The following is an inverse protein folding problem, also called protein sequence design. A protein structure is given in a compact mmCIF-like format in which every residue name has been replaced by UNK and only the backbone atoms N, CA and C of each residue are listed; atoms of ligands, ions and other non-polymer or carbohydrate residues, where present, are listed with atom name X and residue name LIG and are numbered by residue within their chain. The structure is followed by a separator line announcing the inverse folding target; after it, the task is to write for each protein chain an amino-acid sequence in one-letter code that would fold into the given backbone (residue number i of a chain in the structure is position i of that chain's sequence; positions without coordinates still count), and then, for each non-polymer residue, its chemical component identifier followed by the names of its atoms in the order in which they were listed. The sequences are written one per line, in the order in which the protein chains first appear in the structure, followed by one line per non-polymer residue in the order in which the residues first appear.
data_IF_781564039677
#
_entry.id   IF_781564039677
#
_cell.length_a   1.000
_cell.length_b   1.000
_cell.length_c   1.000
_cell.angle_alpha   90.00
_cell.angle_beta   90.00
_cell.angle_gamma   90.00
#
_symmetry.space_group_name_H-M   'P 1'
#
loop_
_entity.id
_entity.type
_entity.pdbx_description
1 polymer ?
#
# COMPACT_ATOMS: atom_id res chain seq x y z
N UNK A 1 55.49 53.92 19.53
CA UNK A 1 56.16 52.42 18.99
C UNK A 1 56.29 51.39 19.80
N UNK A 2 55.62 50.58 19.46
CA UNK A 2 54.78 48.77 19.68
C UNK A 2 55.17 48.10 18.95
N UNK A 3 56.29 47.11 19.09
CA UNK A 3 56.56 45.94 18.45
C UNK A 3 55.70 44.62 18.60
N UNK A 4 55.10 44.25 17.48
CA UNK A 4 54.35 43.47 17.03
C UNK A 4 55.33 42.04 17.21
N UNK A 5 54.39 41.16 17.85
CA UNK A 5 55.71 39.40 17.55
C UNK A 5 54.69 38.85 16.33
N UNK A 6 55.27 38.92 15.22
CA UNK A 6 54.75 37.91 13.93
C UNK A 6 54.82 36.36 14.70
N UNK A 7 53.84 36.04 14.47
CA UNK A 7 53.76 34.13 14.52
C UNK A 7 53.78 34.11 13.41
N UNK A 8 55.08 32.96 12.95
CA UNK A 8 54.48 31.86 12.24
C UNK A 8 53.83 30.82 11.72
N UNK A 9 53.04 31.50 11.01
CA UNK A 9 51.80 30.30 10.55
C UNK A 9 52.43 29.20 9.39
N UNK A 10 53.35 28.20 10.73
CA UNK A 10 54.24 27.09 9.87
C UNK A 10 53.28 26.56 9.41
N UNK A 11 53.24 25.69 8.20
CA UNK A 11 53.24 25.20 6.90
C UNK A 11 53.01 23.83 7.41
N UNK A 12 52.85 23.54 8.76
CA UNK A 12 52.65 22.38 9.38
C UNK A 12 51.02 21.92 9.98
N UNK A 13 50.39 23.10 10.10
CA UNK A 13 49.12 23.80 10.42
C UNK A 13 48.15 22.56 9.09
N UNK A 14 48.49 23.40 7.56
CA UNK A 14 47.47 22.92 6.60
C UNK A 14 47.70 21.27 6.34
N UNK A 15 48.37 20.47 6.82
CA UNK A 15 48.53 18.82 6.41
C UNK A 15 47.96 17.92 7.36
N UNK A 16 47.66 18.62 8.57
CA UNK A 16 46.50 17.85 9.78
C UNK A 16 45.32 17.74 8.97
N UNK A 17 45.25 19.45 8.60
CA UNK A 17 43.54 19.05 8.21
C UNK A 17 42.98 18.56 7.09
N UNK A 18 43.97 18.34 5.96
CA UNK A 18 44.04 17.39 5.06
C UNK A 18 44.07 16.13 5.47
N UNK A 19 44.72 15.46 6.30
CA UNK A 19 44.47 13.79 7.02
C UNK A 19 42.82 13.64 7.91
N UNK A 20 42.65 14.86 8.02
CA UNK A 20 41.60 14.74 9.36
C UNK A 20 40.28 14.43 7.88
N UNK A 21 40.14 15.69 6.86
CA UNK A 21 38.85 15.60 6.32
C UNK A 21 39.33 14.13 5.42
N UNK A 22 40.18 13.82 5.10
CA UNK A 22 40.16 12.47 4.19
C UNK A 22 39.85 11.30 5.04
N UNK A 23 39.76 11.21 6.28
CA UNK A 23 39.30 10.45 7.36
C UNK A 23 37.53 10.10 7.63
N UNK A 24 37.46 11.52 7.72
CA UNK A 24 36.08 11.65 7.62
C UNK A 24 35.18 11.17 5.95
N UNK A 25 36.01 11.80 5.05
CA UNK A 25 35.32 11.19 3.61
C UNK A 25 35.21 9.65 3.38
N UNK A 26 36.17 8.84 3.86
CA UNK A 26 36.33 7.52 3.98
C UNK A 26 35.08 6.83 4.54
N UNK A 27 35.08 6.99 5.96
CA UNK A 27 33.49 7.03 6.70
C UNK A 27 31.95 7.27 6.21
N UNK A 28 32.35 8.34 5.73
CA UNK A 28 31.23 8.54 4.88
C UNK A 28 30.75 7.60 3.58
N UNK A 29 31.97 7.53 2.76
CA UNK A 29 31.84 6.37 1.96
C UNK A 29 31.56 4.87 2.05
N UNK A 30 31.72 4.82 3.61
CA UNK A 30 32.00 3.44 3.75
C UNK A 30 30.20 2.95 4.28
N UNK A 31 29.97 4.56 5.23
CA UNK A 31 28.58 4.43 5.26
C UNK A 31 27.84 4.65 4.44
N UNK A 32 27.48 4.87 3.00
CA UNK A 32 26.90 4.96 1.49
C UNK A 32 27.16 4.11 0.81
N UNK A 33 27.87 3.07 1.30
CA UNK A 33 28.32 1.52 0.41
C UNK A 33 27.41 0.47 1.73
N UNK A 34 27.16 0.11 2.18
CA UNK A 34 26.42 -0.27 3.26
C UNK A 34 25.00 0.43 3.27
N UNK A 35 24.36 1.19 2.87
CA UNK A 35 23.16 1.92 2.45
C UNK A 35 23.20 1.40 1.32
N UNK A 36 23.60 0.97 0.28
CA UNK A 36 23.38 1.05 -1.15
C UNK A 36 23.64 -0.55 -0.88
N UNK A 37 24.35 -1.41 -0.19
CA UNK A 37 24.10 -2.90 -0.23
C UNK A 37 22.59 -3.27 0.47
N UNK A 38 22.28 -2.18 1.40
CA UNK A 38 20.54 -2.72 1.66
C UNK A 38 19.63 -2.24 1.27
N UNK A 39 20.01 -1.43 0.04
CA UNK A 39 18.91 -0.63 -1.22
C UNK A 39 19.35 -2.26 -2.05
N UNK A 40 19.71 -2.77 -1.95
CA UNK A 40 20.14 -4.14 -3.45
C UNK A 40 19.61 -5.76 -2.69
N UNK A 41 19.52 -5.72 -0.98
CA UNK A 41 19.14 -6.76 -0.57
C UNK A 41 18.49 -6.68 0.43
N UNK A 42 17.41 -5.25 0.68
CA UNK A 42 15.93 -4.95 0.81
C UNK A 42 15.59 -6.45 -0.18
N UNK A 43 14.53 -7.20 0.28
CA UNK A 43 13.35 -8.07 -0.67
C UNK A 43 12.41 -6.20 -0.91
N UNK A 44 12.58 -6.11 -2.06
CA UNK A 44 11.79 -5.27 -2.82
C UNK A 44 10.49 -5.21 -2.50
N UNK A 45 10.45 -4.37 -1.27
CA UNK A 45 8.88 -4.39 -0.42
C UNK A 45 8.23 -4.34 -2.53
N UNK A 46 7.45 -5.09 -2.31
CA UNK A 46 6.61 -4.91 -3.75
C UNK A 46 5.87 -3.54 -3.96
N UNK A 47 6.45 -2.83 -4.25
CA UNK A 47 6.06 -1.60 -5.65
C UNK A 47 5.58 -1.99 -6.64
N UNK A 48 4.63 -3.35 -6.49
CA UNK A 48 3.75 -3.74 -7.59
C UNK A 48 2.99 -2.67 -6.90
N UNK A 49 3.04 -1.64 -7.46
CA UNK A 49 2.05 -0.23 -7.74
C UNK A 49 0.86 -0.96 -8.28
N UNK A 50 0.07 -1.18 -6.92
CA UNK A 50 -1.38 -1.63 -7.56
C UNK A 50 -1.47 -1.09 -8.64
N UNK A 51 -2.22 -2.21 -10.11
CA UNK A 51 -2.16 -1.88 -11.18
C UNK A 51 -3.06 -0.20 -11.33
N UNK A 52 -2.85 0.93 -11.47
CA UNK A 52 -3.54 1.97 -11.74
C UNK A 52 -4.81 1.76 -11.94
N UNK A 53 -5.98 1.63 -10.45
CA UNK A 53 -7.30 1.33 -11.13
C UNK A 53 -7.80 1.62 -12.74
N UNK A 54 -7.47 2.20 -13.60
CA UNK A 54 -7.63 2.19 -15.02
C UNK A 54 -7.26 0.87 -15.84
N UNK A 55 -6.42 -0.15 -15.29
CA UNK A 55 -5.95 -1.48 -15.90
C UNK A 55 -6.79 -2.99 -15.05
N UNK A 56 -7.61 -2.30 -14.20
CA UNK A 56 -8.15 -3.86 -13.66
C UNK A 56 -9.76 -3.01 -14.59
N UNK A 57 -10.07 -3.93 -15.67
CA UNK A 57 -11.04 -4.32 -16.09
C UNK A 57 -12.14 -5.10 -15.48
N UNK A 58 -13.46 -5.17 -16.10
CA UNK A 58 -14.54 -6.15 -15.39
C UNK A 58 -14.23 -7.48 -15.40
N UNK A 59 -12.80 -8.18 -16.12
CA UNK A 59 -12.70 -9.45 -15.89
C UNK A 59 -11.47 -10.07 -14.93
N UNK A 60 -11.17 -8.49 -14.57
CA UNK A 60 -10.22 -9.43 -13.00
C UNK A 60 -10.78 -10.06 -12.04
N UNK A 61 -9.88 -10.94 -11.59
CA UNK A 61 -10.32 -12.02 -10.97
C UNK A 61 -10.21 -11.60 -9.15
N UNK A 62 -10.98 -11.64 -8.56
CA UNK A 62 -11.10 -11.09 -6.95
C UNK A 62 -11.34 -12.62 -6.20
N UNK A 63 -11.00 -12.51 -4.68
CA UNK A 63 -10.99 -13.16 -3.90
C UNK A 63 -12.51 -13.55 -4.00
N UNK A 64 -13.46 -12.20 -3.62
CA UNK A 64 -15.28 -11.95 -3.38
C UNK A 64 -15.26 -10.61 -4.47
N UNK A 65 -16.39 -11.00 -5.07
CA UNK A 65 -17.00 -9.47 -5.75
C UNK A 65 -18.67 -9.64 -4.92
N UNK A 66 -18.64 -8.63 -4.50
CA UNK A 66 -19.74 -7.87 -3.79
C UNK A 66 -21.08 -7.38 -5.07
N UNK A 67 -21.75 -8.13 -5.17
CA UNK A 67 -22.92 -7.21 -6.08
C UNK A 67 -23.91 -7.11 -5.34
N UNK A 68 -24.58 -5.53 -5.80
CA UNK A 68 -25.39 -4.93 -5.48
C UNK A 68 -26.89 -5.18 -6.43
N UNK A 69 -27.91 -5.07 -5.31
CA UNK A 69 -29.50 -5.36 -6.04
C UNK A 69 -29.62 -4.30 -6.94
N UNK A 70 -30.68 -4.61 -7.90
CA UNK A 70 -30.81 -3.75 -8.85
C UNK A 70 -31.06 -2.15 -8.43
N UNK A 71 -31.47 -0.86 -8.73
CA UNK A 71 -31.67 0.31 -7.97
C UNK A 71 -31.09 0.88 -6.68
N UNK A 72 -29.31 0.08 -6.05
CA UNK A 72 -28.58 0.57 -5.37
C UNK A 72 -28.04 1.59 -6.29
N UNK A 73 -27.99 3.36 -5.56
CA UNK A 73 -27.12 4.01 -5.63
C UNK A 73 -25.37 3.85 -5.55
N UNK A 74 -25.02 4.99 -6.74
CA UNK A 74 -23.38 4.99 -6.13
C UNK A 74 -23.10 5.33 -5.06
N UNK A 75 -23.50 6.08 -4.01
CA UNK A 75 -23.61 6.59 -2.75
C UNK A 75 -24.20 5.63 -2.13
N UNK A 76 -24.81 4.66 -1.73
CA UNK A 76 -24.84 3.53 -0.91
C UNK A 76 -23.68 2.76 -1.32
N UNK A 77 -23.49 2.26 -2.34
CA UNK A 77 -21.43 1.36 -2.70
C UNK A 77 -21.01 1.67 -2.23
N UNK A 78 -20.39 3.66 -2.64
CA UNK A 78 -19.08 3.95 -1.50
C UNK A 78 -19.55 3.85 -0.38
N UNK A 79 -20.77 4.32 0.61
CA UNK A 79 -20.71 4.22 1.57
C UNK A 79 -20.67 2.50 2.60
N UNK A 80 -20.86 1.76 1.56
CA UNK A 80 -20.52 -0.17 1.98
C UNK A 80 -19.27 -0.48 1.56
N UNK A 81 -18.65 0.58 1.07
CA UNK A 81 -17.29 0.35 0.39
C UNK A 81 -15.98 0.77 2.08
N UNK A 82 -16.81 2.10 2.33
CA UNK A 82 -15.98 2.46 3.49
C UNK A 82 -16.51 2.45 4.58
N UNK A 83 -17.55 1.87 4.94
CA UNK A 83 -17.73 0.48 6.29
C UNK A 83 -17.49 -0.61 6.37
N UNK A 84 -17.18 -1.41 5.47
CA UNK A 84 -17.01 -2.28 4.82
C UNK A 84 -15.30 -2.38 4.86
N UNK A 85 -15.58 -2.27 3.45
CA UNK A 85 -13.62 -2.25 3.29
C UNK A 85 -12.67 -1.82 3.79
N UNK A 86 -13.03 -0.50 3.89
CA UNK A 86 -11.74 0.67 4.56
C UNK A 86 -12.08 0.69 5.96
N UNK A 87 -12.88 -0.03 6.76
CA UNK A 87 -12.36 -0.48 7.80
C UNK A 87 -11.72 -1.63 8.24
N UNK A 88 -11.90 -2.47 7.96
CA UNK A 88 -11.02 -3.95 7.37
C UNK A 88 -9.46 -3.30 6.71
N UNK A 89 -9.45 -2.47 5.90
CA UNK A 89 -8.56 -1.94 5.28
C UNK A 89 -7.07 -1.50 6.34
N UNK A 90 -8.21 -1.21 7.45
CA UNK A 90 -6.87 -0.05 9.01
C UNK A 90 -7.33 -0.97 10.17
N UNK A 91 -7.87 -2.38 10.27
CA UNK A 91 -7.49 -3.10 10.91
C UNK A 91 -8.10 -4.72 10.66
N UNK A 92 -7.67 -5.98 10.68
CA UNK A 92 -7.75 -6.84 11.38
C UNK A 92 -7.21 -6.97 12.39
N UNK A 93 -7.40 -8.14 13.76
CA UNK A 93 -6.81 -8.74 14.87
C UNK A 93 -5.44 -8.30 15.16
N UNK A 94 -5.32 -7.77 15.89
CA UNK A 94 -3.28 -7.20 15.95
C UNK A 94 -2.86 -6.17 14.51
N UNK A 95 -4.16 -5.35 14.28
CA UNK A 95 -3.86 -4.01 13.24
C UNK A 95 -2.90 -3.92 11.77
N UNK A 96 -3.15 -5.15 11.28
CA UNK A 96 -2.78 -5.52 9.83
C UNK A 96 -3.95 -5.18 9.21
N UNK A 97 -3.79 -4.47 7.85
CA UNK A 97 -5.06 -4.58 7.09
C UNK A 97 -5.19 -6.22 6.65
N UNK A 98 -6.74 -6.12 7.11
CA UNK A 98 -7.25 -7.42 6.09
C UNK A 98 -7.32 -7.98 4.55
N UNK A 99 -7.61 -6.62 4.16
CA UNK A 99 -8.05 -6.66 2.69
C UNK A 99 -6.89 -5.76 2.44
N UNK A 100 -5.87 -7.01 0.92
CA UNK A 100 -4.80 -6.74 0.15
C UNK A 100 -5.22 -5.95 -1.18
N UNK A 101 -6.74 -5.88 -1.54
CA UNK A 101 -7.20 -5.05 -2.62
C UNK A 101 -8.31 -4.63 -2.74
N UNK A 102 -9.12 -3.51 -3.15
CA UNK A 102 -10.37 -3.62 -3.32
C UNK A 102 -10.51 -2.23 -4.58
N UNK A 103 -11.15 -2.95 -5.25
CA UNK A 103 -12.10 -1.62 -6.90
C UNK A 103 -12.93 -0.81 -6.02
N UNK A 104 -13.03 0.10 -6.56
CA UNK A 104 -14.37 1.03 -6.82
C UNK A 104 -15.27 0.37 -7.53
N UNK A 105 -16.75 0.89 -6.97
CA UNK A 105 -17.67 0.01 -7.77
C UNK A 105 -17.98 0.68 -8.90
N UNK A 106 -18.04 -0.65 -9.92
CA UNK A 106 -18.70 -0.39 -11.60
C UNK A 106 -19.51 -0.83 -11.72
N UNK A 107 -20.62 0.03 -12.34
CA UNK A 107 -21.38 -0.17 -12.98
C UNK A 107 -21.76 -1.14 -14.36
N UNK A 108 -22.64 -2.54 -14.15
CA UNK A 108 -22.28 -3.77 -15.00
C UNK A 108 -23.86 -4.06 -15.57
N UNK A 109 -23.87 -4.45 -16.87
CA UNK A 109 -25.12 -5.01 -17.11
C UNK A 109 -26.40 -4.62 -17.76
N UNK A 110 -27.10 -4.95 -18.03
CA UNK A 110 -28.63 -4.42 -18.80
C UNK A 110 -29.63 -3.75 -17.43
N UNK A 111 -29.40 -4.56 -16.36
CA UNK A 111 -30.05 -4.41 -15.11
C UNK A 111 -29.39 -2.86 -14.33
N UNK A 112 -28.19 -2.43 -14.72
CA UNK A 112 -27.22 -1.64 -14.15
C UNK A 112 -26.70 -1.47 -12.58
N UNK A 113 -26.21 -2.64 -12.23
CA UNK A 113 -25.99 -3.69 -11.32
C UNK A 113 -24.51 -2.94 -10.71
N UNK A 114 -24.53 -2.56 -9.52
CA UNK A 114 -23.03 -2.35 -9.39
C UNK A 114 -22.44 -3.17 -8.71
N UNK A 115 -21.02 -3.52 -8.91
CA UNK A 115 -20.19 -4.76 -8.40
C UNK A 115 -18.94 -4.19 -7.99
N UNK A 116 -18.12 -4.58 -6.55
CA UNK A 116 -17.13 -4.06 -6.55
C UNK A 116 -16.42 -5.07 -5.60
N UNK A 117 -14.97 -5.64 -6.45
CA UNK A 117 -14.09 -6.51 -6.17
C UNK A 117 -13.02 -6.42 -4.87
N UNK A 118 -12.77 -7.42 -4.39
CA UNK A 118 -11.77 -7.44 -3.14
C UNK A 118 -11.20 -8.31 -2.50
N UNK A 119 -9.98 -8.54 -2.91
CA UNK A 119 -9.13 -9.77 -1.98
C UNK A 119 -8.48 -9.43 -0.48
N UNK A 120 -8.70 -10.79 0.20
CA UNK A 120 -8.31 -11.15 1.36
C UNK A 120 -7.00 -11.19 1.46
N UNK A 121 -6.28 -10.30 2.35
CA UNK A 121 -5.07 -10.87 3.14
C UNK A 121 -4.82 -12.67 2.93
N UNK A 122 -3.75 -13.39 2.51
CA UNK A 122 -4.01 -14.84 2.72
C UNK A 122 -3.58 -14.86 3.70
N UNK A 123 -2.62 -14.19 5.00
CA UNK A 123 -2.66 -15.07 6.00
C UNK A 123 -3.51 -14.34 7.19
N UNK A 124 -4.27 -13.51 6.32
CA UNK A 124 -5.29 -13.37 7.87
C UNK A 124 -6.10 -14.41 8.41
N UNK A 125 -6.12 -14.64 10.02
CA UNK A 125 -7.11 -15.82 10.44
C UNK A 125 -8.22 -16.16 9.72
N UNK A 126 -8.64 -17.06 9.44
CA UNK A 126 -10.13 -17.55 9.38
C UNK A 126 -11.45 -16.86 9.95
N UNK A 127 -11.10 -16.46 10.85
CA UNK A 127 -12.01 -15.75 11.75
C UNK A 127 -12.40 -14.27 11.41
N UNK A 128 -11.61 -13.61 11.23
CA UNK A 128 -11.16 -12.23 9.98
C UNK A 128 -11.95 -12.41 8.99
N UNK A 129 -11.62 -13.75 8.47
CA UNK A 129 -11.88 -13.95 6.72
C UNK A 129 -13.73 -13.56 7.07
N UNK A 130 -14.28 -14.55 7.76
CA UNK A 130 -15.48 -14.97 8.33
C UNK A 130 -16.22 -13.22 8.74
N UNK A 131 -15.45 -12.52 9.32
CA UNK A 131 -16.06 -11.27 9.51
C UNK A 131 -16.09 -10.38 9.13
N UNK A 132 -15.43 -10.41 8.10
CA UNK A 132 -15.55 -9.02 6.83
C UNK A 132 -16.55 -9.86 5.62
N UNK A 133 -16.66 -11.30 5.27
CA UNK A 133 -17.62 -11.24 4.47
C UNK A 133 -19.20 -11.34 5.63
N UNK A 134 -19.34 -11.73 6.83
CA UNK A 134 -20.76 -11.33 7.23
C UNK A 134 -20.52 -10.12 7.41
N UNK A 135 -19.69 -9.24 7.59
CA UNK A 135 -20.25 -7.86 7.34
C UNK A 135 -20.52 -7.25 5.94
N UNK A 136 -19.49 -7.35 4.89
CA UNK A 136 -20.31 -7.48 3.55
C UNK A 136 -21.98 -7.76 2.90
N UNK A 137 -22.12 -8.90 3.85
CA UNK A 137 -23.74 -9.54 3.82
C UNK A 137 -24.34 -8.71 4.44
N UNK A 138 -23.94 -8.17 5.68
CA UNK A 138 -25.16 -7.85 6.61
C UNK A 138 -25.09 -6.04 6.10
N UNK A 139 -24.22 -5.70 5.67
CA UNK A 139 -24.24 -4.16 5.64
C UNK A 139 -25.29 -3.52 4.39
N UNK A 140 -25.55 -4.34 3.53
CA UNK A 140 -26.79 -3.61 2.63
C UNK A 140 -27.51 -4.59 2.01
N UNK A 141 -28.86 -5.32 2.70
CA UNK A 141 -29.85 -6.03 2.16
C UNK A 141 -30.02 -6.19 0.74
N UNK A 142 -29.32 -7.83 0.58
CA UNK A 142 -29.66 -8.26 -0.95
C UNK A 142 -28.00 -7.85 -1.60
N UNK A 143 -27.44 -7.59 -1.28
CA UNK A 143 -25.79 -7.81 -1.16
C UNK A 143 -25.92 -9.14 -2.09
N UNK A 144 -25.12 -9.63 -2.58
CA UNK A 144 -24.56 -11.10 -2.99
C UNK A 144 -22.98 -10.91 -3.14
N UNK A 145 -22.41 -11.96 -2.22
CA UNK A 145 -21.23 -12.21 -2.76
C UNK A 145 -20.92 -13.42 -3.51
N UNK A 146 -19.91 -13.34 -4.32
CA UNK A 146 -19.46 -13.96 -5.36
C UNK A 146 -18.18 -14.82 -5.49
N UNK A 147 -17.75 -15.40 -5.19
CA UNK A 147 -15.79 -16.13 -4.35
C UNK A 147 -15.34 -16.84 -5.80
N UNK A 148 -13.82 -15.88 -5.90
CA UNK A 148 -13.17 -16.33 -6.99
C UNK A 148 -13.34 -15.91 -8.53
N UNK A 149 -14.58 -14.78 -8.33
CA UNK A 149 -15.54 -14.58 -9.69
C UNK A 149 -14.33 -13.18 -10.68
N UNK A 150 -14.67 -13.05 -11.53
CA UNK A 150 -14.27 -11.34 -12.36
C UNK A 150 -15.71 -10.73 -12.13
N UNK A 151 -15.62 -9.05 -11.81
CA UNK A 151 -16.87 -8.32 -12.19
C UNK A 151 -17.96 -8.67 -12.86
N UNK A 152 -17.66 -9.14 -14.54
CA UNK A 152 -18.39 -9.60 -15.66
C UNK A 152 -19.19 -10.39 -14.99
N UNK A 153 -18.47 -11.78 -14.78
CA UNK A 153 -19.15 -13.09 -14.57
C UNK A 153 -20.07 -13.28 -13.02
N UNK A 154 -19.89 -12.31 -12.05
CA UNK A 154 -20.18 -12.27 -10.92
C UNK A 154 -21.79 -11.45 -11.52
N UNK A 155 -22.09 -10.69 -12.20
CA UNK A 155 -23.23 -10.02 -12.52
C UNK A 155 -23.66 -10.95 -13.74
N UNK A 156 -23.56 -11.00 -14.41
CA UNK A 156 -24.10 -12.45 -15.63
C UNK A 156 -25.19 -13.56 -14.50
#
# INVERSE_FOLDING_TARGET
MVLQPALPLGRRARFASRRFWRGLAAAFALGALVLAGYALLAPRAGNDAAPAEATIGATTRFDYVAVFPPGTTAAQVESWRQHVLRVHDSGCFRGNPCIARSLRGAELGAARQFAIGFDLMRDAPPQEHAAVLAAAQQSLPGVRLAAGSSLQQAVE
#
